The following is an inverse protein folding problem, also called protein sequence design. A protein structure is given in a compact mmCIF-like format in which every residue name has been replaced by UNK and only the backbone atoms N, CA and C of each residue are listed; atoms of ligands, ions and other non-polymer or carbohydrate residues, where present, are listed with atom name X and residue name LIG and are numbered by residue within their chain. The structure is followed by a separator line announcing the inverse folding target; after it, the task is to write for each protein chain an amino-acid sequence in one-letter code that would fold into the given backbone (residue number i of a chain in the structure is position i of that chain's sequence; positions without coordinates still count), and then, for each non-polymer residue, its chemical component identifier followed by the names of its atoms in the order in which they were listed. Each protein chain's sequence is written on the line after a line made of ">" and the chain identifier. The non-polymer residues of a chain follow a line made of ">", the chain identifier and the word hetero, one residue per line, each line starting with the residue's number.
data_IF_357923512402
#
_entry.id   IF_357923512402
#
_cell.length_a   1.000
_cell.length_b   1.000
_cell.length_c   1.000
_cell.angle_alpha   90.00
_cell.angle_beta   90.00
_cell.angle_gamma   90.00
#
_symmetry.space_group_name_H-M   'P 1'
#
loop_
_entity.id
_entity.type
_entity.pdbx_description
1 polymer ?
#
# COMPACT_ATOMS: atom_id res chain seq x y z
N UNK A 1 30.07 1.26 -15.93
CA UNK A 1 29.63 0.83 -14.69
C UNK A 1 28.47 1.56 -13.67
N UNK A 2 27.70 0.99 -13.61
CA UNK A 2 26.40 1.51 -12.51
C UNK A 2 26.21 0.75 -11.45
N UNK A 3 26.38 1.41 -10.02
CA UNK A 3 25.85 0.56 -8.86
C UNK A 3 24.72 1.41 -8.60
N UNK A 4 23.42 1.01 -8.39
CA UNK A 4 22.14 1.58 -8.20
C UNK A 4 22.04 1.52 -6.43
N UNK A 5 22.28 2.07 -6.00
CA UNK A 5 22.23 1.91 -4.09
C UNK A 5 20.70 2.69 -3.91
N UNK A 6 19.75 1.25 -4.21
CA UNK A 6 18.45 2.14 -3.48
C UNK A 6 17.83 0.57 -3.41
N UNK A 7 17.43 0.30 -1.90
CA UNK A 7 16.76 -1.22 -1.46
C UNK A 7 15.40 -1.20 -2.08
N UNK A 8 14.43 0.26 -2.22
CA UNK A 8 13.18 0.10 -2.61
C UNK A 8 12.94 -0.71 -4.60
N UNK A 9 12.26 -1.17 -4.59
CA UNK A 9 12.16 -1.72 -6.10
C UNK A 9 11.27 -0.53 -7.00
N UNK A 10 9.73 -0.04 -5.99
CA UNK A 10 8.96 0.42 -7.11
C UNK A 10 9.62 1.73 -8.10
N UNK A 11 10.40 2.71 -7.42
CA UNK A 11 10.73 3.70 -8.48
C UNK A 11 11.89 3.11 -9.23
N UNK A 12 12.46 2.26 -8.73
CA UNK A 12 14.62 1.90 -8.96
C UNK A 12 14.11 1.26 -10.12
N UNK A 13 13.13 0.64 -10.25
CA UNK A 13 12.44 -0.25 -11.61
C UNK A 13 12.50 0.43 -13.18
N UNK A 14 11.62 1.91 -12.80
CA UNK A 14 11.41 2.92 -13.64
C UNK A 14 12.94 3.36 -14.47
N UNK A 15 13.41 3.61 -13.40
CA UNK A 15 14.95 3.97 -14.10
C UNK A 15 16.32 2.94 -14.61
N UNK A 16 16.07 1.53 -13.91
CA UNK A 16 16.68 0.46 -14.58
C UNK A 16 16.34 -0.10 -15.96
N UNK A 17 14.82 0.42 -16.29
CA UNK A 17 14.34 0.63 -17.57
C UNK A 17 14.13 1.04 -18.71
N UNK A 18 14.55 2.32 -18.14
CA UNK A 18 14.90 3.53 -19.82
C UNK A 18 16.75 3.54 -19.75
N UNK A 19 17.48 2.83 -18.88
CA UNK A 19 18.38 2.64 -18.72
C UNK A 19 19.57 1.32 -19.27
N UNK A 20 18.36 0.59 -19.12
CA UNK A 20 18.95 -0.76 -19.41
C UNK A 20 17.87 -1.87 -20.33
N UNK A 21 16.75 -1.38 -20.60
CA UNK A 21 15.76 -2.66 -21.27
C UNK A 21 15.11 -1.79 -22.08
N UNK A 22 14.78 -0.67 -22.10
CA UNK A 22 13.79 -0.34 -22.89
C UNK A 22 13.91 1.19 -23.51
N UNK A 23 14.57 1.85 -24.65
CA UNK A 23 14.60 3.01 -25.21
C UNK A 23 12.85 4.10 -25.27
N UNK A 24 13.06 5.00 -24.29
CA UNK A 24 11.71 5.88 -24.57
C UNK A 24 11.94 7.36 -25.27
N UNK A 25 11.92 7.20 -26.98
CA UNK A 25 12.24 8.57 -27.14
C UNK A 25 11.26 9.78 -26.73
N UNK A 26 10.01 9.30 -26.51
CA UNK A 26 8.92 10.40 -26.39
C UNK A 26 9.29 11.16 -25.23
N UNK A 27 10.32 10.68 -24.56
CA UNK A 27 10.96 11.58 -23.16
C UNK A 27 12.12 11.70 -23.08
N UNK A 28 12.76 11.64 -24.12
CA UNK A 28 14.14 11.65 -24.18
C UNK A 28 15.07 10.74 -23.68
N UNK A 29 14.69 9.38 -23.27
CA UNK A 29 15.52 8.53 -22.90
C UNK A 29 15.83 7.58 -23.56
N UNK A 30 17.02 7.09 -23.54
CA UNK A 30 17.72 5.88 -24.24
C UNK A 30 18.50 4.83 -23.47
N UNK A 31 18.29 3.42 -23.53
CA UNK A 31 19.17 2.53 -23.60
C UNK A 31 20.59 2.75 -23.84
N UNK A 32 21.82 2.90 -22.45
CA UNK A 32 23.19 2.82 -22.67
C UNK A 32 23.85 1.24 -22.91
N UNK A 33 23.90 1.49 -24.45
CA UNK A 33 24.98 -0.20 -24.58
C UNK A 33 26.10 -0.66 -24.17
N UNK A 34 26.37 -1.86 -23.66
CA UNK A 34 27.34 -2.39 -22.51
C UNK A 34 27.51 -1.68 -21.36
N UNK A 35 26.17 -0.89 -20.71
CA UNK A 35 26.12 -0.60 -19.45
C UNK A 35 26.30 -1.93 -18.59
N UNK A 36 27.36 -1.73 -17.65
CA UNK A 36 27.26 -2.70 -16.98
C UNK A 36 26.38 -2.04 -15.60
N UNK A 37 25.26 -2.51 -15.11
CA UNK A 37 24.35 -2.16 -13.88
C UNK A 37 24.21 -3.06 -13.04
N UNK A 38 24.38 -2.60 -11.84
CA UNK A 38 24.36 -3.20 -10.33
C UNK A 38 23.08 -2.75 -9.70
N UNK A 39 22.26 -3.50 -9.42
CA UNK A 39 21.10 -3.70 -8.99
C UNK A 39 21.14 -3.95 -7.43
N UNK A 40 20.77 -2.75 -6.30
CA UNK A 40 21.21 -3.11 -4.72
C UNK A 40 20.34 -5.04 -4.76
N UNK A 41 18.87 -5.07 -5.34
CA UNK A 41 18.37 -5.99 -5.04
C UNK A 41 17.54 -6.46 -6.37
N UNK A 42 16.83 -7.57 -6.34
CA UNK A 42 15.76 -7.97 -7.74
C UNK A 42 14.60 -6.57 -7.72
N UNK A 43 14.92 -5.52 -8.60
CA UNK A 43 13.77 -4.67 -8.83
C UNK A 43 12.70 -5.00 -9.96
N UNK A 44 12.94 -6.16 -10.97
CA UNK A 44 12.21 -6.74 -11.60
C UNK A 44 12.36 -8.13 -12.23
N UNK A 45 11.85 -9.05 -11.99
CA UNK A 45 12.31 -10.27 -12.30
C UNK A 45 12.52 -10.91 -14.01
N UNK A 46 12.01 -9.75 -14.85
CA UNK A 46 11.97 -9.87 -16.00
C UNK A 46 13.58 -9.06 -16.94
N UNK A 47 13.66 -8.07 -15.84
CA UNK A 47 15.00 -7.54 -16.15
C UNK A 47 16.18 -8.62 -16.37
N UNK A 48 16.84 -8.05 -17.81
CA UNK A 48 17.92 -8.57 -18.40
C UNK A 48 19.41 -7.80 -18.82
N UNK A 49 20.45 -8.54 -18.57
CA UNK A 49 21.74 -7.74 -18.57
C UNK A 49 21.86 -6.91 -17.27
N UNK A 50 21.16 -6.79 -16.28
CA UNK A 50 21.93 -6.54 -14.78
C UNK A 50 22.00 -7.51 -13.81
N UNK A 51 22.72 -6.98 -12.85
CA UNK A 51 23.43 -7.83 -11.89
C UNK A 51 22.98 -7.35 -10.32
N UNK A 52 22.65 -8.47 -9.76
CA UNK A 52 21.78 -8.14 -8.59
C UNK A 52 23.23 -8.47 -7.57
N UNK A 53 23.49 -7.16 -6.59
CA UNK A 53 24.15 -7.05 -5.26
C UNK A 53 23.54 -8.34 -4.09
N UNK A 54 22.10 -8.03 -4.02
CA UNK A 54 22.18 -8.88 -2.79
C UNK A 54 20.53 -9.52 -3.27
N UNK A 55 20.59 -11.04 -3.31
CA UNK A 55 19.18 -11.84 -3.56
C UNK A 55 18.36 -11.28 -2.44
N UNK A 56 16.93 -11.11 -2.66
CA UNK A 56 15.87 -10.80 -2.02
C UNK A 56 14.61 -12.08 -1.75
N UNK A 57 15.18 -12.96 -1.11
CA UNK A 57 14.28 -13.89 -0.64
C UNK A 57 12.39 -13.39 -0.37
N UNK A 58 12.09 -13.88 -1.34
CA UNK A 58 10.22 -13.29 -0.95
C UNK A 58 9.57 -14.15 -0.44
N UNK A 59 9.10 -13.49 1.07
CA UNK A 59 8.08 -13.25 1.90
C UNK A 59 7.14 -14.84 1.57
N UNK A 60 7.26 -15.83 2.43
CA UNK A 60 6.19 -17.06 1.87
C UNK A 60 4.85 -16.54 3.42
N UNK A 61 3.63 -17.14 3.22
CA UNK A 61 2.95 -17.09 3.65
C UNK A 61 2.50 -16.20 4.05
N UNK A 62 2.58 -15.00 3.09
CA UNK A 62 2.06 -13.90 3.16
C UNK A 62 0.01 -13.87 3.61
N UNK A 63 -0.14 -12.81 4.15
CA UNK A 63 -1.81 -13.20 4.20
C UNK A 63 -2.82 -13.64 2.89
N UNK A 64 -2.21 -12.79 1.62
CA UNK A 64 -2.73 -13.09 0.49
C UNK A 64 -2.17 -14.09 -0.09
N UNK A 65 -1.08 -14.95 0.60
CA UNK A 65 -1.01 -16.34 -0.23
C UNK A 65 -1.50 -17.28 0.54
N UNK A 66 -1.42 -16.78 1.89
CA UNK A 66 -2.53 -17.70 2.91
C UNK A 66 -3.65 -17.89 2.69
N UNK A 67 -4.71 -16.93 2.60
CA UNK A 67 -6.16 -16.69 2.08
C UNK A 67 -6.06 -17.50 0.81
N UNK A 68 -5.38 -17.48 -0.14
CA UNK A 68 -5.37 -18.09 -1.53
C UNK A 68 -5.68 -19.32 -1.04
N UNK A 69 -4.59 -19.79 -0.78
CA UNK A 69 -4.02 -21.32 -0.61
C UNK A 69 -5.72 -22.24 0.46
N UNK A 70 -6.15 -21.04 0.79
CA UNK A 70 -7.56 -21.63 2.08
C UNK A 70 -8.89 -21.53 0.58
N UNK A 71 -8.73 -21.17 -0.35
CA UNK A 71 -10.07 -20.97 -1.29
C UNK A 71 -10.39 -19.55 -1.31
N UNK A 72 -10.00 -18.41 -0.64
CA UNK A 72 -10.59 -17.00 0.29
C UNK A 72 -10.71 -16.16 -0.92
N UNK A 73 -11.46 -15.55 -1.39
CA UNK A 73 -11.72 -14.61 -2.25
C UNK A 73 -11.16 -13.27 -2.00
N UNK A 74 -10.02 -12.61 -2.60
CA UNK A 74 -9.42 -11.10 -2.25
C UNK A 74 -9.58 -10.19 -2.60
N UNK A 75 -9.91 -8.75 -2.43
CA UNK A 75 -9.97 -7.67 -3.34
C UNK A 75 -8.37 -6.91 -2.86
N UNK A 76 -7.69 -6.42 -3.48
CA UNK A 76 -7.16 -5.50 -3.22
C UNK A 76 -7.30 -4.28 -4.35
N UNK A 77 -7.44 -2.99 -3.72
CA UNK A 77 -7.98 -1.43 -4.50
C UNK A 77 -6.80 -0.51 -3.66
N UNK A 78 -6.61 0.29 -4.41
CA UNK A 78 -5.64 1.49 -4.24
C UNK A 78 -5.89 2.44 -5.44
N UNK A 79 -5.68 3.55 -5.45
CA UNK A 79 -4.96 4.65 -6.29
C UNK A 79 -3.63 4.47 -6.48
N UNK A 80 -2.98 4.89 -8.15
CA UNK A 80 -1.52 4.76 -8.31
C UNK A 80 -0.53 4.75 -7.56
N UNK A 81 -0.64 5.72 -6.44
CA UNK A 81 0.58 6.13 -5.57
C UNK A 81 0.62 4.74 -4.24
N UNK A 82 -0.20 4.50 -4.68
CA UNK A 82 -0.18 2.71 -3.09
C UNK A 82 -0.77 1.91 -3.64
N UNK A 83 -1.04 1.58 -5.30
CA UNK A 83 -1.15 0.11 -5.67
C UNK A 83 -0.31 -0.62 -5.30
N UNK A 84 1.37 -0.49 -5.45
CA UNK A 84 2.68 -1.30 -5.30
C UNK A 84 1.94 -1.81 -3.39
N UNK A 85 1.74 -0.96 -2.74
CA UNK A 85 1.85 -1.19 -1.54
C UNK A 85 0.16 -2.78 -1.09
N UNK A 86 -0.99 -2.20 -1.56
CA UNK A 86 -1.74 -3.34 -1.25
C UNK A 86 -1.59 -4.48 -2.25
N UNK A 87 -0.66 -4.57 -2.92
CA UNK A 87 -0.29 -5.57 -4.22
C UNK A 87 1.03 -6.08 -3.98
N UNK A 88 2.28 -5.55 -5.06
CA UNK A 88 3.43 -6.34 -4.91
C UNK A 88 3.89 -6.43 -3.15
N UNK A 89 3.82 -5.68 -2.15
CA UNK A 89 4.72 -5.39 -0.96
C UNK A 89 3.91 -6.06 0.04
N UNK A 90 2.28 -6.04 -0.27
CA UNK A 90 1.36 -6.58 0.50
C UNK A 90 1.87 -8.85 0.34
N UNK A 91 1.60 -8.28 -1.05
CA UNK A 91 2.46 -10.38 -1.10
C UNK A 91 3.49 -10.58 -0.83
N UNK A 92 4.59 -9.76 -0.17
CA UNK A 92 5.98 -10.37 0.15
C UNK A 92 6.85 -10.25 -1.24
N UNK A 93 6.27 -9.14 -2.09
CA UNK A 93 7.18 -9.15 -3.43
C UNK A 93 6.99 -9.20 -4.77
N UNK A 94 5.95 -10.40 -4.63
CA UNK A 94 5.28 -11.18 -5.91
C UNK A 94 4.44 -10.27 -6.49
N UNK A 95 4.79 -9.82 -8.03
CA UNK A 95 3.70 -9.26 -8.83
C UNK A 95 2.60 -9.86 -9.12
N UNK A 96 2.60 -11.16 -9.43
CA UNK A 96 1.32 -11.90 -10.28
C UNK A 96 0.39 -12.01 -8.99
N UNK A 97 -1.24 -11.57 -9.01
CA UNK A 97 -1.78 -12.13 -8.66
C UNK A 97 -2.06 -13.90 -7.66
N UNK A 98 -2.20 -13.50 -6.43
CA UNK A 98 -2.62 -15.09 -6.52
C UNK A 98 -4.04 -15.81 -7.00
N UNK A 99 -4.64 -16.91 -6.83
CA UNK A 99 -5.54 -17.57 -7.27
C UNK A 99 -6.86 -16.86 -6.47
N UNK A 100 -8.04 -16.39 -6.95
CA UNK A 100 -8.89 -15.25 -6.45
C UNK A 100 -8.52 -14.19 -6.10
N UNK A 101 -7.54 -14.00 -6.32
CA UNK A 101 -7.04 -12.26 -6.23
C UNK A 101 -7.36 -11.24 -7.25
N UNK A 102 -8.39 -10.45 -6.84
CA UNK A 102 -8.99 -9.47 -7.71
C UNK A 102 -8.00 -8.16 -7.41
N UNK A 103 -7.74 -7.10 -8.67
CA UNK A 103 -7.21 -5.78 -7.80
C UNK A 103 -7.92 -4.93 -8.84
N UNK A 104 -7.76 -3.25 -8.21
CA UNK A 104 -8.59 -2.63 -8.97
C UNK A 104 -7.51 -1.37 -8.94
N UNK A 105 -7.46 -0.76 -9.67
CA UNK A 105 -6.26 0.34 -9.95
C UNK A 105 -6.95 1.38 -9.88
N UNK A 106 -7.24 2.58 -9.76
CA UNK A 106 -7.77 4.10 -9.62
C UNK A 106 -6.65 4.86 -9.90
N UNK A 107 -6.59 5.40 -11.18
CA UNK A 107 -5.67 6.40 -11.49
C UNK A 107 -5.07 7.52 -9.93
N UNK A 108 -4.15 8.05 -9.79
CA UNK A 108 -4.07 9.14 -9.15
C UNK A 108 -3.79 10.62 -10.31
N UNK A 109 -4.50 11.76 -9.71
CA UNK A 109 -4.70 12.69 -10.60
C UNK A 109 -3.14 13.34 -10.89
N UNK A 110 -3.09 13.51 -12.08
CA UNK A 110 -2.33 14.14 -13.02
C UNK A 110 -1.69 15.75 -12.52
N UNK A 111 -1.22 15.77 -11.29
CA UNK A 111 -0.65 17.22 -11.04
C UNK A 111 0.45 17.25 -10.43
N UNK A 112 1.11 18.75 -10.14
CA UNK A 112 2.09 18.71 -10.04
C UNK A 112 2.87 18.62 -8.70
N UNK A 113 2.12 18.43 -7.87
CA UNK A 113 2.14 18.27 -6.36
C UNK A 113 0.77 17.86 -5.90
N UNK A 114 0.18 17.04 -4.69
CA UNK A 114 -0.42 16.57 -3.92
C UNK A 114 -0.93 17.84 -3.73
N UNK A 115 -0.83 18.68 -2.82
CA UNK A 115 -1.76 20.08 -2.14
C UNK A 115 -2.84 20.60 -3.62
N UNK A 116 -2.49 20.67 -4.31
CA UNK A 116 -3.05 21.17 -5.57
C UNK A 116 -4.46 20.48 -5.89
N UNK A 117 -4.51 19.03 -5.18
CA UNK A 117 -5.65 18.29 -5.66
C UNK A 117 -5.39 17.30 -3.87
N UNK A 118 -5.78 17.50 -3.11
CA UNK A 118 -6.04 17.34 -1.65
C UNK A 118 -6.62 15.34 -1.72
N UNK A 119 -7.88 15.66 -1.69
CA UNK A 119 -8.67 14.80 -2.16
C UNK A 119 -8.14 13.32 -3.43
N UNK A 120 -7.29 13.59 -3.89
CA UNK A 120 -6.42 12.75 -5.30
C UNK A 120 -7.44 12.07 -5.79
N UNK A 121 -7.36 10.92 -5.30
CA UNK A 121 -8.67 9.97 -6.40
C UNK A 121 -9.08 9.35 -4.91
N UNK A 122 -9.63 9.49 -3.94
CA UNK A 122 -10.22 8.79 -2.97
C UNK A 122 -11.66 8.44 -2.80
N UNK A 123 -12.37 9.78 -3.81
CA UNK A 123 -13.76 9.40 -3.81
C UNK A 123 -14.21 8.52 -4.62
N UNK A 124 -12.95 8.27 -5.78
CA UNK A 124 -13.34 7.09 -7.09
C UNK A 124 -12.57 5.76 -6.16
N UNK A 125 -12.36 5.80 -5.36
CA UNK A 125 -11.32 4.46 -4.82
C UNK A 125 -12.62 3.84 -3.62
N UNK A 126 -13.16 5.25 -2.89
CA UNK A 126 -14.35 4.22 -2.21
C UNK A 126 -15.84 4.45 -2.91
N UNK A 127 -15.79 4.86 -4.29
CA UNK A 127 -17.16 4.10 -5.11
C UNK A 127 -17.17 2.99 -5.45
N UNK A 128 -15.70 2.68 -5.88
CA UNK A 128 -15.10 1.26 -6.57
C UNK A 128 -15.62 0.40 -5.39
N UNK A 129 -14.72 0.58 -4.35
CA UNK A 129 -14.86 -0.14 -3.11
C UNK A 129 -16.16 -0.08 -2.34
N UNK A 130 -17.37 0.59 -2.55
CA UNK A 130 -18.36 0.67 -1.99
C UNK A 130 -19.32 -0.71 -3.16
N UNK A 131 -19.12 -0.31 -3.88
CA UNK A 131 -19.68 -1.32 -5.22
C UNK A 131 -19.15 -2.38 -5.22
N UNK A 132 -18.27 -2.80 -4.63
CA UNK A 132 -17.37 -4.33 -4.96
C UNK A 132 -17.85 -5.08 -3.50
N UNK A 133 -17.98 -4.04 -2.06
CA UNK A 133 -18.91 -4.45 -1.07
C UNK A 133 -19.90 -4.78 -0.92
N UNK A 134 -20.50 -4.04 -1.74
CA UNK A 134 -22.25 -4.34 -2.15
C UNK A 134 -22.27 -6.03 -2.59
N UNK A 135 -21.10 -6.89 -3.78
CA UNK A 135 -21.36 -7.58 -4.51
C UNK A 135 -21.37 -8.74 -3.80
N UNK A 136 -20.95 -8.71 -2.25
CA UNK A 136 -20.42 -10.13 -1.28
C UNK A 136 -19.51 -10.84 -1.90
N UNK A 137 -18.97 -10.65 -2.90
CA UNK A 137 -17.64 -11.73 -3.71
C UNK A 137 -17.10 -11.81 -2.91
N UNK A 138 -15.95 -10.79 -1.60
CA UNK A 138 -14.67 -11.15 -1.47
C UNK A 138 -15.18 -11.24 -0.14
N UNK A 139 -14.00 -12.60 0.33
CA UNK A 139 -14.11 -12.95 2.01
C UNK A 139 -12.99 -12.04 2.35
N UNK A 140 -12.08 -10.95 1.79
CA UNK A 140 -11.49 -10.06 1.97
C UNK A 140 -11.22 -8.98 1.05
N UNK A 141 -11.19 -7.93 1.78
CA UNK A 141 -10.68 -6.57 1.23
C UNK A 141 -9.77 -6.11 1.76
N UNK A 142 -8.80 -5.56 0.71
CA UNK A 142 -7.51 -4.21 1.51
C UNK A 142 -7.24 -2.90 0.74
N UNK A 143 -8.03 -1.95 1.20
CA UNK A 143 -7.51 -0.61 0.69
C UNK A 143 -6.86 -0.04 1.23
N UNK A 144 -6.06 1.11 0.60
CA UNK A 144 -4.79 1.72 0.81
C UNK A 144 -5.88 3.72 0.23
N UNK A 145 -5.90 3.96 1.29
CA UNK A 145 -6.05 5.55 1.17
C UNK A 145 -4.67 6.44 1.01
N UNK A 146 -4.26 7.10 -0.14
CA UNK A 146 -2.76 7.60 0.02
C UNK A 146 -2.88 8.85 0.47
N UNK A 147 -3.56 9.33 0.85
CA UNK A 147 -4.07 11.26 1.23
C UNK A 147 -3.21 11.61 2.30
N UNK A 148 -3.48 10.83 3.32
CA UNK A 148 -2.60 11.18 4.70
C UNK A 148 -1.09 11.34 4.55
N UNK A 149 -0.37 10.84 3.72
CA UNK A 149 0.90 10.43 3.14
C UNK A 149 1.01 11.46 2.25
N UNK A 150 0.60 11.19 0.80
CA UNK A 150 0.96 11.83 0.05
C UNK A 150 1.33 13.44 0.20
N UNK A 151 -0.28 13.80 0.44
CA UNK A 151 -0.47 15.63 1.05
C UNK A 151 0.21 15.63 2.07
N UNK A 152 0.52 14.65 3.18
CA UNK A 152 1.95 15.14 4.35
C UNK A 152 2.85 15.80 4.00
N UNK A 153 3.45 14.70 2.84
CA UNK A 153 4.91 15.06 2.14
C UNK A 153 4.76 16.56 1.40
N UNK A 154 3.71 17.42 0.92
CA UNK A 154 3.96 18.73 0.21
C UNK A 154 3.83 19.92 2.06
N UNK A 155 3.92 19.21 2.92
CA UNK A 155 4.16 20.34 4.25
C UNK A 155 2.95 21.55 4.06
N UNK A 156 2.31 21.49 2.94
CA UNK A 156 1.08 22.21 3.63
C UNK A 156 -0.45 22.00 4.07
N UNK A 157 -0.29 22.54 5.25
CA UNK A 157 -1.39 22.43 6.11
C UNK A 157 -2.38 22.26 5.89
N UNK A 158 -3.30 23.38 5.16
CA UNK A 158 -4.68 23.33 4.67
C UNK A 158 -4.28 22.41 3.58
N UNK A 159 -4.13 21.83 2.65
CA UNK A 159 -4.12 20.87 1.93
C UNK A 159 -4.20 19.44 2.95
N UNK A 160 -3.56 19.03 3.70
CA UNK A 160 -3.16 17.98 5.04
C UNK A 160 -4.71 18.64 5.41
N UNK A 161 -5.41 18.97 5.76
CA UNK A 161 -6.71 19.24 6.52
C UNK A 161 -7.89 18.68 5.76
N UNK A 162 -7.95 19.42 4.59
CA UNK A 162 -8.64 18.94 3.08
C UNK A 162 -8.69 17.29 2.82
N UNK A 163 -6.92 17.23 2.54
CA UNK A 163 -7.25 15.38 2.78
C UNK A 163 -7.35 14.52 3.57
N UNK A 164 -7.02 15.03 5.27
CA UNK A 164 -8.12 14.47 6.49
C UNK A 164 -8.98 14.21 6.48
N UNK A 165 -9.52 15.33 5.87
CA UNK A 165 -11.54 15.28 5.68
C UNK A 165 -12.09 14.43 4.75
N UNK A 166 -11.59 14.63 3.39
CA UNK A 166 -11.60 13.82 2.19
C UNK A 166 -11.63 12.15 2.75
N UNK A 167 -10.79 11.95 3.35
CA UNK A 167 -10.54 10.43 4.09
C UNK A 167 -11.49 9.79 5.02
N UNK A 168 -12.10 11.10 5.92
CA UNK A 168 -12.79 10.74 6.54
C UNK A 168 -14.26 10.41 6.51
N UNK A 169 -14.88 11.42 5.35
CA UNK A 169 -16.11 10.97 4.41
C UNK A 169 -15.57 9.88 3.77
N UNK A 170 -14.87 9.28 3.07
CA UNK A 170 -14.68 8.12 2.33
C UNK A 170 -14.88 6.99 3.47
N UNK A 171 -13.90 6.80 4.70
CA UNK A 171 -13.80 6.09 5.54
C UNK A 171 -15.48 5.25 6.23
N UNK A 172 -15.99 6.72 6.39
CA UNK A 172 -17.73 6.57 6.77
C UNK A 172 -18.36 5.92 5.85
N UNK A 173 -18.87 6.53 4.84
CA UNK A 173 -19.28 5.51 3.65
C UNK A 173 -18.76 4.34 3.18
N UNK A 174 -17.59 3.84 3.81
CA UNK A 174 -17.29 2.63 3.10
C UNK A 174 -17.45 2.03 4.50
N UNK A 175 -17.25 2.34 6.21
CA UNK A 175 -17.48 1.41 6.87
C UNK A 175 -19.35 1.23 6.77
N UNK A 176 -19.96 2.01 6.31
CA UNK A 176 -21.56 2.04 6.37
C UNK A 176 -22.07 1.13 5.88
N UNK A 177 -21.15 0.72 4.30
CA UNK A 177 -21.36 -0.10 3.71
C UNK A 177 -20.84 -1.45 3.79
N UNK A 178 -19.96 -1.79 4.32
CA UNK A 178 -19.12 -2.37 5.22
C UNK A 178 -19.93 -3.28 6.01
N UNK A 179 -20.85 -2.60 7.08
CA UNK A 179 -21.56 -3.14 8.28
C UNK A 179 -23.26 -3.76 7.96
N UNK A 180 -23.66 -2.94 6.36
CA UNK A 180 -24.62 -3.13 5.37
C UNK A 180 -24.48 -4.40 5.02
N UNK A 181 -22.84 -4.83 4.28
CA UNK A 181 -23.20 -5.96 4.19
C UNK A 181 -22.18 -7.29 4.84
N UNK A 182 -22.80 -7.18 6.10
CA UNK A 182 -21.89 -8.33 7.31
C UNK A 182 -20.37 -8.46 6.69
N UNK A 183 -19.83 -7.39 7.06
CA UNK A 183 -18.17 -7.33 6.75
C UNK A 183 -17.76 -6.69 7.88
N UNK A 184 -16.87 -7.13 8.83
CA UNK A 184 -16.20 -6.55 9.83
C UNK A 184 -15.03 -6.18 9.33
N UNK A 185 -14.54 -4.63 9.97
CA UNK A 185 -13.62 -3.58 9.66
C UNK A 185 -12.85 -3.16 10.74
N UNK A 186 -11.21 -3.40 9.93
CA UNK A 186 -10.04 -3.24 10.58
C UNK A 186 -9.68 -1.67 9.86
N UNK A 187 -9.32 -0.55 10.73
CA UNK A 187 -8.71 0.69 10.34
C UNK A 187 -7.22 0.70 10.73
N UNK A 188 -6.49 0.75 10.09
CA UNK A 188 -5.16 0.97 10.31
C UNK A 188 -4.60 2.50 9.54
N UNK A 189 -3.12 2.59 10.08
CA UNK A 189 -2.11 3.19 9.67
C UNK A 189 -0.79 2.33 9.11
N UNK A 190 -0.11 2.49 8.37
CA UNK A 190 1.08 1.69 8.44
C UNK A 190 2.41 2.31 9.17
N UNK A 191 2.06 3.90 8.75
CA UNK A 191 3.14 5.05 9.72
C UNK A 191 2.07 5.90 9.85
N UNK A 192 2.69 6.88 10.61
CA UNK A 192 2.22 8.52 10.35
C UNK A 192 2.68 9.52 9.42
N UNK A 193 2.11 10.97 9.18
CA UNK A 193 2.48 11.86 8.57
C UNK A 193 1.70 12.99 8.84
N UNK A 194 -0.06 12.89 8.27
CA UNK A 194 -0.57 14.02 8.43
C UNK A 194 -0.85 14.17 9.70
N UNK A 195 -0.77 13.35 10.91
CA UNK A 195 -1.62 13.36 12.37
C UNK A 195 0.11 14.51 12.76
N UNK A 196 1.23 14.56 12.48
CA UNK A 196 2.05 15.47 12.46
C UNK A 196 2.88 16.31 11.71
N UNK A 197 2.05 17.35 11.19
CA UNK A 197 1.96 17.74 9.72
C UNK A 197 2.75 19.60 10.44
N UNK A 198 3.03 19.65 11.44
CA UNK A 198 4.05 21.02 11.61
C UNK A 198 4.79 20.33 13.06
N UNK A 199 5.90 20.76 13.46
CA UNK A 199 7.10 20.83 13.98
C UNK A 199 6.63 22.09 15.33
N UNK A 200 7.42 22.10 16.28
CA UNK A 200 7.39 22.67 17.76
C UNK A 200 7.16 24.20 17.22
N UNK A 201 8.61 24.45 16.40
CA UNK A 201 8.47 26.14 15.64
C UNK A 201 7.95 26.57 14.84
N UNK A 202 6.79 25.39 14.19
CA UNK A 202 5.64 26.07 12.89
C UNK A 202 5.56 25.59 11.95
N UNK A 203 7.35 25.07 11.84
CA UNK A 203 7.50 25.13 10.43
C UNK A 203 6.89 23.80 10.14
N UNK A 204 6.49 23.49 8.51
CA UNK A 204 6.15 22.38 7.83
C UNK A 204 6.56 21.02 8.18
N UNK A 205 6.25 20.20 8.83
CA UNK A 205 7.11 18.69 9.26
C UNK A 205 6.13 17.73 7.88
N UNK A 206 7.39 17.03 7.06
CA UNK A 206 7.00 16.71 5.73
C UNK A 206 7.63 15.09 6.28
N UNK A 207 8.11 14.16 7.21
CA UNK A 207 8.40 13.45 7.72
C UNK A 207 7.59 12.50 8.15
N UNK A 208 8.07 11.42 8.07
CA UNK A 208 6.71 10.21 8.66
C UNK A 208 7.00 10.37 10.22
N UNK A 209 5.87 9.73 11.16
CA UNK A 209 5.34 9.61 12.41
C UNK A 209 5.64 8.38 12.72
N UNK A 210 5.98 8.19 14.22
CA UNK A 210 6.13 6.71 14.99
C UNK A 210 4.59 6.89 16.18
N UNK A 211 3.85 7.47 15.81
CA UNK A 211 2.51 7.89 16.45
C UNK A 211 1.74 6.88 16.55
N UNK A 212 1.09 6.10 17.67
CA UNK A 212 0.23 5.34 17.50
C UNK A 212 -1.25 5.65 17.17
N UNK A 213 -1.65 4.51 16.15
CA UNK A 213 -2.87 4.53 15.74
C UNK A 213 -4.48 4.88 16.56
N UNK A 214 -5.14 5.56 16.97
CA UNK A 214 -6.20 5.77 17.81
C UNK A 214 -7.13 4.56 18.35
N UNK A 215 -6.96 3.95 19.39
CA UNK A 215 -8.07 2.65 19.46
C UNK A 215 -9.28 3.20 19.65
N UNK A 216 -9.86 2.34 19.10
CA UNK A 216 -11.54 2.02 19.25
C UNK A 216 -11.77 2.04 20.20
N UNK A 217 -12.72 2.56 21.04
CA UNK A 217 -12.73 2.32 22.62
C UNK A 217 -14.02 1.14 23.02
N UNK A 218 -14.63 1.00 21.79
CA UNK A 218 -15.53 -0.20 21.83
C UNK A 218 -15.07 -1.79 21.38
N UNK A 219 -13.67 -1.83 21.28
CA UNK A 219 -13.59 -2.96 20.48
C UNK A 219 -12.23 -3.55 21.80
N UNK A 220 -12.69 -4.82 22.02
CA UNK A 220 -11.49 -5.43 22.65
C UNK A 220 -10.69 -5.69 21.86
N UNK A 221 -9.60 -4.73 21.49
CA UNK A 221 -8.05 -4.54 20.75
C UNK A 221 -7.39 -4.38 21.69
N UNK A 222 -5.89 -5.35 21.74
CA UNK A 222 -4.91 -5.00 22.63
C UNK A 222 -3.91 -4.07 21.61
N UNK A 223 -3.61 -2.92 22.66
CA UNK A 223 -1.84 -2.68 21.87
C UNK A 223 -0.94 -3.83 20.90
N UNK A 224 -0.39 -3.33 19.81
CA UNK A 224 -0.02 -4.04 18.90
C UNK A 224 1.57 -3.52 17.95
N UNK A 225 2.04 -4.48 16.65
CA UNK A 225 2.32 -3.71 16.12
C UNK A 225 1.85 -4.14 14.68
N UNK A 226 2.66 -3.43 13.41
CA UNK A 226 1.46 -4.19 12.13
C UNK A 226 2.03 -5.66 11.77
N UNK A 227 2.97 -6.20 12.50
CA UNK A 227 3.15 -7.50 12.42
C UNK A 227 1.78 -8.46 12.85
N UNK A 228 1.24 -7.73 13.36
CA UNK A 228 0.02 -8.23 14.56
C UNK A 228 -1.41 -8.63 13.55
N UNK A 229 -1.26 -7.75 12.72
CA UNK A 229 -2.87 -7.47 11.62
C UNK A 229 -3.00 -8.77 11.28
N UNK A 230 -1.98 -9.46 10.52
CA UNK A 230 -2.06 -10.76 9.21
C UNK A 230 -3.30 -11.72 10.05
N UNK A 231 -2.58 -12.25 11.66
CA UNK A 231 -2.78 -12.99 12.71
C UNK A 231 -4.31 -12.25 13.46
N UNK A 232 -4.32 -11.30 14.10
CA UNK A 232 -5.71 -11.04 14.34
C UNK A 232 -6.79 -10.87 12.84
N UNK A 233 -6.60 -10.52 11.47
CA UNK A 233 -7.64 -10.60 10.52
C UNK A 233 -7.80 -12.44 10.34
N UNK A 234 -7.02 -13.17 10.72
CA UNK A 234 -6.99 -14.67 10.62
C UNK A 234 -8.17 -15.12 11.38
N UNK A 235 -7.72 -14.81 12.81
CA UNK A 235 -9.09 -14.76 14.08
C UNK A 235 -10.37 -14.52 13.54
N UNK A 236 -10.65 -13.43 13.22
CA UNK A 236 -11.79 -12.84 12.98
C UNK A 236 -12.31 -14.03 11.14
N UNK A 237 -11.72 -14.12 10.11
CA UNK A 237 -11.84 -15.08 9.58
C UNK A 237 -12.25 -17.04 9.86
N UNK A 238 -12.00 -17.28 11.22
CA UNK A 238 -11.86 -18.30 12.17
C UNK A 238 -10.59 -19.35 11.26
N UNK A 239 -9.54 -18.46 10.81
CA UNK A 239 -8.50 -19.37 10.09
C UNK A 239 -7.15 -19.22 11.31
N UNK A 240 -6.95 -20.95 11.05
CA UNK A 240 -5.74 -21.01 12.05
C UNK A 240 -4.30 -19.89 11.44
N UNK A 241 -3.66 -19.63 12.66
CA UNK A 241 -2.24 -19.10 11.88
C UNK A 241 -1.40 -19.48 11.68
N UNK A 242 -0.71 -19.63 10.49
CA UNK A 242 0.74 -20.42 10.40
C UNK A 242 1.87 -20.29 11.29
N UNK A 243 2.82 -21.06 11.40
CA UNK A 243 3.23 -21.18 12.13
C UNK A 243 4.84 -19.56 11.82
N UNK A 244 4.63 -19.19 10.48
CA UNK A 244 5.51 -18.63 9.79
C UNK A 244 5.03 -16.82 10.04
N UNK A 245 3.91 -16.66 10.66
CA UNK A 245 3.39 -15.70 11.22
C UNK A 245 3.87 -15.16 12.33
N UNK A 246 4.60 -14.35 13.01
CA UNK A 246 5.54 -14.41 14.20
C UNK A 246 4.41 -13.05 15.13
N UNK A 247 3.81 -12.58 14.69
CA UNK A 247 2.76 -11.52 15.31
C UNK A 247 1.55 -12.14 16.12
N UNK A 248 1.08 -11.73 17.22
CA UNK A 248 -0.01 -12.13 17.76
C UNK A 248 -1.48 -12.34 17.35
N UNK A 249 -2.29 -12.45 17.68
CA UNK A 249 -3.18 -12.12 17.39
C UNK A 249 -3.99 -10.84 19.02
N UNK A 250 -4.41 -9.61 18.15
CA UNK A 250 -5.01 -8.47 19.47
C UNK A 250 -6.40 -8.47 19.64
N UNK A 251 -7.05 -9.41 19.30
CA UNK A 251 -8.73 -9.58 19.24
C UNK A 251 -8.95 -10.58 20.49
N UNK A 252 -9.66 -10.02 22.09
CA UNK A 252 -9.83 -10.24 22.94
C UNK A 252 -11.18 -10.95 22.85
#
# INVERSE_FOLDING_TARGET
>A
VVIFFNYRNDRAKELTVVLTQQDMPEQGMHTIPGLQFYCMTPYDASFKGVHILFDKENVQNTLGEYLAANGKTQLHIAETEKYAHVTFFFNGGRETPYDAEERILVPSPKVATYDLKPEMSAYEVKDKLVEAIKTQKFDFIVVNYANGDMVGHTGIYDAIEKAVKAIDECVKDTVEAAKANDYEVIIIADHGNADHALNEDGTPNTAHSLNPVPENKNAKVENGVLADVAPSILHILGMPQPADMTGRDLIK
#
